data_IF_963043061683
#
_entry.id   IF_963043061683
#
_cell.length_a   1.000
_cell.length_b   1.000
_cell.length_c   1.000
_cell.angle_alpha   90.00
_cell.angle_beta   90.00
_cell.angle_gamma   90.00
#
_symmetry.space_group_name_H-M   'P 1'
#
loop_
_entity.id
_entity.type
_entity.pdbx_description
1 polymer ?
#
# COMPACT_ATOMS: atom_id res chain seq x y z
N UNK A 1 -44.02 14.11 58.11
CA UNK A 1 -43.00 13.35 58.04
C UNK A 1 -42.32 13.21 56.82
N UNK A 2 -41.60 13.71 56.40
CA UNK A 2 -40.99 13.95 54.91
C UNK A 2 -40.37 12.77 54.23
N UNK A 3 -40.85 12.56 53.31
CA UNK A 3 -40.21 11.53 52.49
C UNK A 3 -38.96 11.83 51.27
N UNK A 4 -37.67 10.95 51.46
CA UNK A 4 -36.43 11.46 51.12
C UNK A 4 -36.83 11.02 49.57
N UNK A 5 -36.08 12.52 48.58
CA UNK A 5 -35.61 12.06 47.20
C UNK A 5 -34.49 11.58 47.23
N UNK A 6 -34.65 10.41 46.47
CA UNK A 6 -33.38 9.34 45.75
C UNK A 6 -33.36 10.37 44.83
N UNK A 7 -31.54 10.61 44.16
CA UNK A 7 -31.42 11.05 43.20
C UNK A 7 -30.59 10.04 42.51
N UNK A 8 -31.31 9.35 41.50
CA UNK A 8 -30.60 8.13 40.79
C UNK A 8 -29.96 8.81 39.35
N UNK A 9 -28.63 8.61 38.88
CA UNK A 9 -27.89 8.37 38.44
C UNK A 9 -28.35 8.57 37.34
N UNK A 10 -27.40 9.64 36.12
CA UNK A 10 -27.64 9.91 34.74
C UNK A 10 -26.05 8.74 34.24
N UNK A 11 -26.55 8.12 33.47
CA UNK A 11 -25.52 7.24 32.74
C UNK A 11 -24.63 8.24 31.90
N UNK A 12 -23.90 8.24 32.45
CA UNK A 12 -22.34 8.91 31.20
C UNK A 12 -22.69 7.90 29.80
N UNK A 13 -23.10 9.18 28.85
CA UNK A 13 -23.23 8.40 27.56
C UNK A 13 -21.77 7.65 26.86
N UNK A 14 -22.06 6.40 26.69
CA UNK A 14 -20.79 5.63 25.86
C UNK A 14 -20.64 6.49 24.41
N UNK A 15 -19.87 6.90 24.38
CA UNK A 15 -19.75 7.32 22.93
C UNK A 15 -19.24 6.36 22.26
N UNK A 16 -20.17 5.48 21.08
CA UNK A 16 -20.22 4.36 20.21
C UNK A 16 -19.16 5.23 19.16
N UNK A 17 -18.04 4.96 18.87
CA UNK A 17 -16.87 5.01 17.52
C UNK A 17 -17.36 4.28 16.80
N UNK A 18 -18.73 4.79 16.07
CA UNK A 18 -19.13 4.48 14.81
C UNK A 18 -18.59 4.87 14.28
N UNK A 19 -16.93 4.43 13.54
CA UNK A 19 -15.90 5.33 12.43
C UNK A 19 -15.68 4.00 12.12
N UNK A 20 -16.96 2.82 11.13
CA UNK A 20 -16.24 2.24 10.25
C UNK A 20 -16.60 2.42 8.60
N UNK A 21 -15.07 2.79 8.55
CA UNK A 21 -14.22 2.78 7.03
C UNK A 21 -15.00 2.55 5.67
N UNK A 22 -15.21 3.87 5.14
CA UNK A 22 -14.76 4.26 3.49
C UNK A 22 -13.73 4.83 3.65
N UNK A 23 -12.68 3.89 3.54
CA UNK A 23 -11.72 4.16 3.25
C UNK A 23 -11.35 4.56 1.22
N UNK A 24 -11.21 5.39 0.66
CA UNK A 24 -10.92 5.87 -0.38
C UNK A 24 -9.89 4.65 -1.23
N UNK A 25 -10.45 3.66 -2.24
CA UNK A 25 -9.63 3.10 -2.90
C UNK A 25 -8.13 3.15 -3.17
N UNK A 26 -7.35 2.00 -3.05
CA UNK A 26 -5.83 2.81 -3.88
C UNK A 26 -5.90 3.38 -4.77
N UNK A 27 -6.71 2.89 -5.95
CA UNK A 27 -7.11 4.10 -7.09
C UNK A 27 -6.77 5.77 -7.10
N UNK A 28 -7.62 5.97 -5.61
CA UNK A 28 -7.38 7.01 -5.60
C UNK A 28 -5.83 7.89 -5.23
N UNK A 29 -5.17 7.34 -4.31
CA UNK A 29 -3.96 7.34 -4.17
C UNK A 29 -2.82 7.71 -5.34
N UNK A 30 -3.28 7.81 -6.64
CA UNK A 30 -2.50 8.42 -7.58
C UNK A 30 -1.46 6.82 -7.91
N UNK A 31 -0.33 7.92 -8.92
CA UNK A 31 1.17 7.25 -9.03
C UNK A 31 0.51 6.08 -10.39
N UNK A 32 1.51 5.34 -10.93
CA UNK A 32 1.63 4.27 -11.54
C UNK A 32 0.93 2.60 -11.43
N UNK A 33 0.38 2.22 -12.77
CA UNK A 33 -0.89 1.18 -12.67
C UNK A 33 0.50 0.35 -12.67
N UNK A 34 0.03 -0.55 -11.61
CA UNK A 34 1.04 -2.13 -11.48
C UNK A 34 0.55 -3.59 -11.47
N UNK A 35 0.29 -4.08 -12.48
CA UNK A 35 0.13 -5.67 -12.87
C UNK A 35 0.57 -6.59 -11.46
N UNK A 36 0.33 -6.75 -10.42
CA UNK A 36 0.47 -7.94 -9.32
C UNK A 36 0.02 -8.96 -9.87
N UNK A 37 0.54 -10.47 -8.84
CA UNK A 37 0.34 -11.38 -8.60
C UNK A 37 0.75 -11.51 -6.90
N UNK A 38 0.08 -11.29 -6.15
CA UNK A 38 0.54 -11.32 -4.75
C UNK A 38 0.21 -12.80 -4.21
N UNK A 39 1.41 -12.64 -2.82
CA UNK A 39 1.39 -14.33 -2.25
C UNK A 39 1.30 -15.30 -2.75
N UNK A 40 1.66 -15.14 -4.21
CA UNK A 40 2.19 -16.82 -5.01
C UNK A 40 0.70 -16.59 -5.84
N UNK A 41 -0.24 -16.09 -5.63
CA UNK A 41 -0.90 -15.71 -7.23
C UNK A 41 -0.42 -16.68 -8.42
N UNK A 42 -1.34 -17.01 -9.59
CA UNK A 42 -0.63 -17.29 -10.62
C UNK A 42 -1.03 -16.17 -11.12
N UNK A 43 -2.19 -15.55 -11.61
CA UNK A 43 -2.53 -14.83 -12.58
C UNK A 43 -2.15 -13.15 -11.72
N UNK A 44 -2.10 -12.18 -13.08
CA UNK A 44 -1.63 -11.07 -12.74
C UNK A 44 -3.05 -9.99 -12.79
N UNK A 45 -3.21 -9.24 -11.81
CA UNK A 45 -4.31 -8.39 -11.88
C UNK A 45 -3.77 -6.92 -11.68
N UNK A 46 -4.09 -5.65 -12.63
CA UNK A 46 -3.63 -4.74 -12.85
C UNK A 46 -4.43 -3.83 -11.49
N UNK A 47 -4.44 -3.77 -10.41
CA UNK A 47 -5.04 -3.37 -9.14
C UNK A 47 -3.95 -3.10 -8.06
N UNK A 48 -2.51 -2.77 -8.41
CA UNK A 48 -1.93 -2.63 -7.73
C UNK A 48 -0.92 -0.88 -7.90
N UNK A 49 -1.12 -0.15 -6.98
CA UNK A 49 -0.11 1.26 -7.58
C UNK A 49 1.27 1.57 -6.64
N UNK A 50 2.24 1.99 -7.56
CA UNK A 50 3.32 2.33 -7.70
C UNK A 50 2.69 3.99 -7.25
N UNK A 51 3.39 4.69 -5.86
CA UNK A 51 3.05 5.85 -6.13
C UNK A 51 4.57 6.17 -5.10
N UNK A 52 5.34 7.27 -5.87
CA UNK A 52 5.89 7.96 -5.59
C UNK A 52 5.96 9.11 -4.52
N UNK A 53 6.50 9.66 -3.61
CA UNK A 53 6.84 10.35 -2.59
C UNK A 53 8.06 10.74 -2.65
N UNK A 54 8.17 12.41 -2.95
CA UNK A 54 9.67 12.62 -2.96
C UNK A 54 10.55 12.70 -4.31
N UNK A 55 11.72 12.98 -4.98
CA UNK A 55 12.57 12.68 -5.75
C UNK A 55 13.83 12.85 -5.65
N UNK A 56 14.53 12.31 -6.59
CA UNK A 56 16.29 12.06 -6.52
C UNK A 56 16.05 10.57 -5.97
N UNK A 57 17.69 11.03 -5.23
CA UNK A 57 18.17 9.99 -3.88
C UNK A 57 17.42 9.81 -2.95
N UNK A 58 16.19 10.96 -2.42
CA UNK A 58 15.21 10.68 -1.32
C UNK A 58 14.05 10.31 -1.77
N UNK A 59 13.58 9.96 -2.76
CA UNK A 59 12.20 9.43 -3.10
C UNK A 59 12.34 7.96 -2.50
N UNK A 60 11.31 7.97 -2.12
CA UNK A 60 10.34 6.50 -1.48
C UNK A 60 9.04 6.36 -2.16
N UNK A 61 8.85 4.83 -2.59
CA UNK A 61 7.94 4.40 -3.56
C UNK A 61 7.20 3.57 -2.68
N UNK A 62 6.06 3.50 -2.65
CA UNK A 62 5.09 2.91 -2.22
C UNK A 62 4.51 1.91 -2.86
N UNK A 63 4.52 0.29 -3.24
CA UNK A 63 4.14 -0.29 -3.63
C UNK A 63 2.18 -0.60 -2.68
N UNK A 64 1.71 -0.12 -2.67
CA UNK A 64 0.21 -0.34 -2.38
C UNK A 64 -0.28 -1.86 -2.98
N UNK A 65 -1.32 -2.85 -2.14
CA UNK A 65 -2.12 -3.60 -2.72
C UNK A 65 -3.66 -3.17 -2.60
N UNK A 66 -4.19 -4.04 -3.41
CA UNK A 66 -5.69 -3.91 -2.92
C UNK A 66 -6.31 -4.58 -1.63
N UNK A 67 -5.70 -5.39 -0.70
CA UNK A 67 -6.11 -5.81 0.58
C UNK A 67 -5.57 -5.35 1.68
N UNK A 68 -4.93 -3.84 1.34
CA UNK A 68 -4.44 -2.67 2.03
C UNK A 68 -3.04 -2.83 2.68
N UNK A 69 -2.42 -4.46 2.32
CA UNK A 69 -0.76 -4.49 2.39
C UNK A 69 -0.04 -2.95 1.13
N UNK A 70 1.14 -3.17 1.75
CA UNK A 70 1.94 -2.69 0.91
C UNK A 70 3.75 -3.16 1.12
N UNK A 71 4.51 -2.42 0.32
CA UNK A 71 5.72 -2.71 0.21
C UNK A 71 6.48 -1.01 0.40
N UNK A 72 7.59 -0.76 1.15
CA UNK A 72 8.60 0.24 0.76
C UNK A 72 9.37 0.37 0.22
N UNK A 73 9.68 0.73 -1.10
CA UNK A 73 11.09 0.69 -2.14
C UNK A 73 11.72 2.09 -2.04
N UNK A 74 13.40 1.79 -1.86
CA UNK A 74 13.76 3.25 -2.46
C UNK A 74 14.32 2.93 -3.56
N UNK A 75 14.97 3.91 -4.00
CA UNK A 75 16.40 3.41 -5.56
C UNK A 75 17.01 3.34 -5.44
N UNK A 76 17.47 2.05 -6.34
CA UNK A 76 18.44 0.86 -6.53
C UNK A 76 19.40 1.09 -7.55
N UNK A 77 20.73 0.39 -7.64
CA UNK A 77 20.74 0.09 -8.89
C UNK A 77 20.71 -1.25 -9.06
N UNK A 78 19.09 -1.07 -10.13
CA UNK A 78 18.61 -2.62 -10.36
C UNK A 78 17.58 -2.57 -11.96
N UNK A 79 17.32 -3.46 -12.51
CA UNK A 79 16.41 -2.99 -13.49
C UNK A 79 15.47 -2.64 -13.35
N UNK A 80 15.04 -2.72 -12.34
CA UNK A 80 13.52 -1.89 -11.96
C UNK A 80 13.88 -0.81 -10.95
N UNK A 81 15.28 -0.29 -10.65
CA UNK A 81 15.48 1.04 -10.24
C UNK A 81 15.25 1.12 -8.79
N UNK A 82 14.54 0.00 -8.32
CA UNK A 82 13.91 -0.14 -6.72
C UNK A 82 14.32 -1.14 -6.27
N UNK A 83 14.71 -1.11 -4.67
CA UNK A 83 14.72 -2.22 -3.83
C UNK A 83 14.16 -2.18 -2.76
N UNK A 84 14.02 -3.13 -1.86
CA UNK A 84 12.97 -3.13 -0.56
C UNK A 84 13.56 -2.40 0.54
N UNK A 85 13.03 -1.22 1.06
CA UNK A 85 14.17 -0.16 2.02
C UNK A 85 13.93 -0.66 2.80
N UNK A 86 13.13 -1.98 3.90
CA UNK A 86 14.03 -2.32 5.21
C UNK A 86 14.83 -3.83 4.90
N UNK A 87 15.17 -3.95 4.00
CA UNK A 87 15.88 -5.05 3.02
C UNK A 87 15.50 -6.14 4.33
N UNK A 88 14.39 -6.57 4.68
CA UNK A 88 13.46 -7.67 5.11
C UNK A 88 13.48 -8.51 4.01
N UNK A 89 13.11 -8.81 2.81
CA UNK A 89 13.11 -9.85 1.64
C UNK A 89 14.02 -9.04 0.73
N UNK A 90 14.71 -9.97 -0.22
CA UNK A 90 15.45 -9.60 -1.26
C UNK A 90 14.64 -9.49 -2.46
N UNK A 91 14.92 -7.94 -2.60
CA UNK A 91 13.79 -7.84 -3.90
C UNK A 91 14.66 -8.01 -5.58
N UNK A 92 14.23 -9.23 -6.70
CA UNK A 92 15.01 -9.35 -7.58
C UNK A 92 14.23 -8.95 -8.65
N UNK A 93 14.97 -8.27 -9.72
CA UNK A 93 14.57 -7.53 -11.09
C UNK A 93 14.88 -7.71 -11.67
N UNK A 94 14.32 -7.75 -13.10
CA UNK A 94 14.56 -8.08 -14.68
C UNK A 94 13.77 -7.07 -15.65
N UNK A 95 14.18 -6.70 -16.41
CA UNK A 95 13.54 -6.13 -17.98
C UNK A 95 12.93 -7.29 -18.72
N UNK A 96 11.92 -7.61 -19.17
CA UNK A 96 10.97 -8.66 -20.06
C UNK A 96 10.41 -7.98 -21.03
N UNK A 97 10.91 -7.03 -22.43
CA UNK A 97 10.38 -6.42 -23.52
C UNK A 97 10.44 -4.96 -23.12
N UNK A 98 9.37 -4.65 -23.08
CA UNK A 98 8.95 -3.27 -22.65
C UNK A 98 8.62 -3.32 -21.04
N UNK A 99 8.45 -4.24 -20.55
CA UNK A 99 8.15 -4.49 -19.30
C UNK A 99 9.24 -4.24 -18.13
N UNK A 100 9.27 -4.09 -16.91
CA UNK A 100 9.78 -4.18 -15.46
C UNK A 100 9.38 -5.33 -15.04
N UNK A 101 9.69 -6.35 -14.41
CA UNK A 101 9.78 -7.36 -13.61
C UNK A 101 10.12 -7.44 -12.41
N UNK A 102 9.44 -6.96 -10.83
CA UNK A 102 9.91 -7.48 -9.88
C UNK A 102 9.25 -8.47 -9.17
N UNK A 103 10.16 -8.81 -8.37
CA UNK A 103 9.42 -10.13 -7.25
C UNK A 103 10.01 -9.58 -5.91
N UNK A 104 9.04 -9.90 -4.93
CA UNK A 104 9.78 -9.84 -3.13
C UNK A 104 8.98 -10.85 -2.30
N UNK A 105 9.70 -12.11 -2.37
CA UNK A 105 9.07 -13.22 -1.74
C UNK A 105 8.33 -13.79 -2.67
N UNK A 106 7.16 -14.50 -2.27
CA UNK A 106 5.93 -14.48 -3.29
C UNK A 106 5.08 -13.09 -4.08
N UNK A 107 5.42 -12.59 -3.63
CA UNK A 107 4.93 -11.25 -4.64
C UNK A 107 5.34 -11.44 -5.58
N UNK A 108 4.74 -11.00 -6.79
CA UNK A 108 5.46 -10.66 -8.17
C UNK A 108 4.65 -9.46 -8.76
N UNK A 109 5.20 -8.54 -9.53
CA UNK A 109 5.08 -7.50 -9.58
C UNK A 109 5.31 -6.83 -11.78
N UNK A 110 4.60 -6.64 -12.19
CA UNK A 110 4.98 -5.86 -13.48
C UNK A 110 4.62 -4.43 -13.78
N UNK A 111 5.25 -3.70 -14.64
CA UNK A 111 4.43 -2.35 -15.31
C UNK A 111 5.56 -1.78 -16.41
N UNK A 112 5.15 -1.34 -16.93
CA UNK A 112 5.99 -0.31 -17.61
C UNK A 112 7.23 0.53 -17.25
N UNK A 113 7.95 0.76 -17.89
CA UNK A 113 8.98 1.88 -17.40
C UNK A 113 8.52 2.90 -17.96
N UNK A 114 8.17 4.20 -17.01
CA UNK A 114 7.64 5.71 -17.86
C UNK A 114 8.65 6.11 -18.73
N UNK A 115 7.96 6.12 -19.54
CA UNK A 115 8.80 6.56 -20.91
C UNK A 115 8.94 7.95 -20.32
N UNK A 116 10.43 8.48 -20.43
CA UNK A 116 11.00 9.93 -20.48
C UNK A 116 10.31 10.29 -21.84
N UNK A 117 9.40 11.05 -21.72
CA UNK A 117 8.49 12.21 -22.29
C UNK A 117 9.41 13.36 -22.42
#
# INVERSE_FOLDING_TARGET
>A
MVKPRSLSCAPLAALALAACDVSPGIESEGGTSVACALGGASDFASECRLVQSGEGTGAVYVMRHPDGGFRTLVPADTPAGLAESDGSQIATSKREGGDIVLMIGDDRYRWKEPADE
#
